data_IF_608475980933
#
_entry.id   IF_608475980933
#
_cell.length_a   1.000
_cell.length_b   1.000
_cell.length_c   1.000
_cell.angle_alpha   90.00
_cell.angle_beta   90.00
_cell.angle_gamma   90.00
#
_symmetry.space_group_name_H-M   'P 1'
#
loop_
_entity.id
_entity.type
_entity.pdbx_description
1 polymer ?
#
# COMPACT_ATOMS: atom_id res chain seq x y z
N UNK A 1 -6.53 8.51 -4.69
CA UNK A 1 -7.21 9.29 -3.28
C UNK A 1 -5.92 9.55 -2.90
N UNK A 2 -5.92 10.13 -1.70
CA UNK A 2 -4.64 10.42 -0.76
C UNK A 2 -3.86 9.69 0.04
N UNK A 3 -3.22 9.00 -0.35
CA UNK A 3 -2.25 8.13 0.88
C UNK A 3 -1.28 8.94 1.86
N UNK A 4 -1.62 8.49 2.80
CA UNK A 4 -0.71 9.52 3.96
C UNK A 4 0.27 8.31 4.30
N UNK A 5 1.63 8.56 4.52
CA UNK A 5 2.47 7.94 4.87
C UNK A 5 3.33 8.29 5.33
N UNK A 6 3.98 7.99 6.92
CA UNK A 6 4.77 9.15 7.58
C UNK A 6 4.89 10.52 7.68
N UNK A 7 3.04 11.12 7.59
CA UNK A 7 2.86 12.51 7.63
C UNK A 7 3.12 13.47 6.38
N UNK A 8 3.52 12.46 5.45
CA UNK A 8 3.62 13.05 3.65
C UNK A 8 2.26 12.39 3.18
N UNK A 9 1.81 13.37 1.95
CA UNK A 9 0.04 12.69 1.87
C UNK A 9 0.92 12.92 0.19
N UNK A 10 0.41 12.12 -0.37
CA UNK A 10 0.83 12.03 -2.51
C UNK A 10 -0.92 11.50 -2.20
N UNK A 11 -1.34 12.34 -3.56
CA UNK A 11 -2.35 12.00 -4.84
C UNK A 11 -2.28 10.69 -5.47
N UNK A 12 -2.46 9.92 -5.72
CA UNK A 12 -2.69 8.84 -6.30
C UNK A 12 -3.76 7.76 -6.85
N UNK A 13 -3.86 7.22 -8.00
CA UNK A 13 -4.93 6.68 -8.49
C UNK A 13 -4.03 4.94 -8.16
N UNK A 14 -5.38 3.78 -7.64
CA UNK A 14 -5.05 2.58 -7.38
C UNK A 14 -6.23 2.42 -8.24
N UNK A 15 -5.92 1.61 -9.20
CA UNK A 15 -6.97 0.42 -9.91
C UNK A 15 -7.32 -0.40 -9.02
N UNK A 16 -8.21 -0.87 -8.72
CA UNK A 16 -9.44 -1.75 -7.77
C UNK A 16 -9.83 -3.06 -8.37
N UNK A 17 -9.99 -3.88 -8.40
CA UNK A 17 -10.82 -5.20 -9.09
C UNK A 17 -12.19 -5.32 -7.66
N UNK A 18 -13.60 -4.92 -8.10
CA UNK A 18 -14.17 -5.29 -7.29
C UNK A 18 -15.30 -6.24 -7.36
N UNK A 19 -15.16 -7.21 -6.72
CA UNK A 19 -16.15 -8.53 -6.24
C UNK A 19 -17.56 -8.43 -5.24
N UNK A 20 -18.71 -8.88 -5.96
CA UNK A 20 -19.90 -8.84 -5.03
C UNK A 20 -20.50 -10.05 -5.00
N UNK A 21 -21.29 -10.44 -3.85
CA UNK A 21 -21.04 -11.17 -3.60
C UNK A 21 -22.28 -11.27 -2.63
N UNK A 22 -23.99 -11.02 -2.94
CA UNK A 22 -24.82 -11.00 -2.18
C UNK A 22 -25.25 -9.74 -1.36
N UNK A 23 -24.86 -9.39 -0.08
CA UNK A 23 -24.78 -8.15 0.90
C UNK A 23 -23.01 -7.65 0.93
N UNK A 24 -21.83 -8.31 0.29
CA UNK A 24 -20.90 -7.82 0.58
C UNK A 24 -20.50 -7.51 -0.90
N UNK A 25 -19.15 -6.98 -0.46
CA UNK A 25 -18.76 -6.14 -1.55
C UNK A 25 -17.43 -6.27 -1.09
N UNK A 26 -15.96 -6.91 -2.16
CA UNK A 26 -14.75 -6.74 -2.00
C UNK A 26 -13.98 -6.37 -3.05
N UNK A 27 -12.93 -5.11 -2.58
CA UNK A 27 -12.12 -4.68 -2.84
C UNK A 27 -10.50 -5.22 -2.72
N UNK A 28 -10.25 -5.33 -3.66
CA UNK A 28 -8.76 -6.00 -4.28
C UNK A 28 -8.10 -4.94 -4.93
N UNK A 29 -7.15 -4.88 -4.45
CA UNK A 29 -6.13 -3.65 -5.26
C UNK A 29 -4.29 -3.76 -4.93
N UNK A 30 -3.76 -3.07 -5.30
CA UNK A 30 -2.38 -3.03 -5.33
C UNK A 30 -1.51 -1.63 -5.62
N UNK A 31 -0.07 -1.02 -4.74
CA UNK A 31 0.05 -0.15 -5.41
C UNK A 31 1.30 -0.24 -4.85
N UNK A 32 2.42 -0.30 -5.84
CA UNK A 32 4.00 -0.17 -5.48
C UNK A 32 4.51 1.40 -5.09
N UNK A 33 4.91 1.47 -4.03
CA UNK A 33 5.16 2.86 -3.71
C UNK A 33 7.42 2.75 -3.54
N UNK A 34 8.01 3.64 -3.28
CA UNK A 34 8.78 3.67 -2.76
C UNK A 34 9.64 4.29 -1.27
N UNK A 35 10.03 3.68 -0.67
CA UNK A 35 10.46 4.73 0.51
C UNK A 35 10.96 5.78 1.01
N UNK A 36 11.77 6.06 0.04
CA UNK A 36 11.98 7.08 -0.80
C UNK A 36 11.03 8.20 -1.19
N UNK A 37 9.98 8.27 -1.51
CA UNK A 37 8.72 9.20 -2.07
C UNK A 37 8.35 9.52 -0.47
N UNK A 38 8.57 8.44 0.55
CA UNK A 38 7.75 9.29 1.99
C UNK A 38 9.11 9.07 2.92
N UNK A 39 10.13 9.94 2.53
CA UNK A 39 11.33 10.07 3.36
C UNK A 39 11.72 8.98 4.06
N UNK A 40 11.17 7.83 3.64
CA UNK A 40 11.64 6.75 4.33
C UNK A 40 13.08 5.78 3.86
N UNK A 41 13.98 6.50 4.43
CA UNK A 41 15.31 5.19 4.69
C UNK A 41 15.12 3.69 4.71
N UNK A 42 15.59 2.84 3.59
CA UNK A 42 15.55 2.08 3.59
C UNK A 42 15.91 0.81 4.82
N UNK A 43 15.08 0.10 5.75
CA UNK A 43 15.82 -0.65 7.07
C UNK A 43 17.10 -1.31 6.10
N UNK A 44 18.17 -1.19 7.62
CA UNK A 44 19.00 -2.31 7.09
C UNK A 44 19.27 -3.58 8.27
N UNK A 45 19.99 -4.28 7.98
CA UNK A 45 20.54 -5.22 9.05
C UNK A 45 21.55 -5.41 8.84
N UNK A 46 22.38 -6.59 9.70
CA UNK A 46 24.06 -7.25 9.73
C UNK A 46 24.57 -6.04 9.60
N UNK A 47 24.65 -4.89 10.21
CA UNK A 47 25.77 -3.46 10.32
C UNK A 47 25.96 -2.87 8.67
N UNK A 48 24.72 -2.92 8.08
CA UNK A 48 24.40 -2.35 7.11
C UNK A 48 24.65 -3.45 5.60
N UNK A 49 24.71 -4.64 6.05
CA UNK A 49 25.57 -5.62 4.65
C UNK A 49 23.90 -6.03 3.80
N UNK A 50 22.66 -5.97 4.90
CA UNK A 50 21.39 -6.34 4.24
C UNK A 50 21.00 -5.34 4.27
N UNK A 51 20.52 -4.99 3.40
CA UNK A 51 19.63 -3.66 2.53
C UNK A 51 18.04 -4.05 1.76
N UNK A 52 17.31 -3.39 2.68
CA UNK A 52 15.90 -3.97 1.99
C UNK A 52 15.79 -3.10 1.08
N UNK A 53 15.16 -3.52 0.04
CA UNK A 53 14.82 -2.33 -1.49
C UNK A 53 13.88 -1.52 -1.22
N UNK A 54 14.42 -0.66 -1.98
CA UNK A 54 13.19 0.50 -2.25
C UNK A 54 12.24 0.18 -2.53
N UNK A 55 11.63 0.08 -3.31
CA UNK A 55 9.93 -0.62 -3.94
C UNK A 55 9.22 -1.28 -3.05
N UNK A 56 8.24 -1.11 -2.23
CA UNK A 56 7.62 -1.67 -1.65
C UNK A 56 5.81 -2.04 -2.44
N UNK A 57 5.47 -2.84 -2.12
CA UNK A 57 3.94 -3.23 -2.55
C UNK A 57 3.23 -3.58 -1.56
N UNK A 58 2.21 -2.35 -1.96
CA UNK A 58 0.76 -2.34 -0.23
C UNK A 58 0.04 -3.21 -1.35
N UNK A 59 -0.60 -4.11 -0.94
CA UNK A 59 -1.48 -4.57 -1.17
C UNK A 59 -3.13 -4.96 -0.08
N UNK A 60 -4.26 -4.21 -0.99
CA UNK A 60 -5.18 -4.02 -0.24
C UNK A 60 -6.38 -5.18 -0.04
N UNK A 61 -7.49 -5.97 0.58
CA UNK A 61 -8.26 -6.92 0.40
C UNK A 61 -8.92 -6.16 1.67
N UNK A 62 -10.26 -5.50 0.98
CA UNK A 62 -11.21 -5.20 2.15
C UNK A 62 -12.66 -5.31 1.18
N UNK A 63 -13.31 -6.06 2.61
CA UNK A 63 -14.97 -6.57 2.51
C UNK A 63 -15.75 -5.78 3.22
N UNK A 64 -16.45 -5.45 2.75
CA UNK A 64 -17.81 -4.22 3.06
C UNK A 64 -18.74 -5.33 3.13
N UNK A 65 -19.95 -5.45 4.48
CA UNK A 65 -20.94 -6.04 4.17
C UNK A 65 -22.08 -5.12 4.57
N UNK A 66 -23.34 -5.16 4.41
CA UNK A 66 -24.25 -3.98 4.67
C UNK A 66 -24.88 -4.39 5.97
N UNK A 67 -24.88 -3.93 7.05
CA UNK A 67 -26.16 -3.85 7.99
C UNK A 67 -26.85 -3.82 8.12
#
# INVERSE_FOLDING_TARGET
GTLNIAGQEKKIEIPLQMETSGETIEFIGEHQITLQDYGIEPPTAMFGQIIVGDEVTVKFDLVFSKN
#
